data_IF_911475907343
#
_entry.id   IF_911475907343
#
_cell.length_a   1.000
_cell.length_b   1.000
_cell.length_c   1.000
_cell.angle_alpha   90.00
_cell.angle_beta   90.00
_cell.angle_gamma   90.00
#
_symmetry.space_group_name_H-M   'P 1'
#
loop_
_entity.id
_entity.type
_entity.pdbx_description
1 polymer ?
#
# COMPACT_ATOMS: atom_id res chain seq x y z
N UNK A 1 36.73 45.31 26.83
CA UNK A 1 36.92 44.68 26.66
C UNK A 1 36.25 43.35 27.10
N UNK A 2 36.16 42.78 25.89
CA UNK A 2 36.07 40.65 25.99
C UNK A 2 35.03 40.22 27.22
N UNK A 3 33.57 40.03 26.72
CA UNK A 3 32.81 39.07 26.90
C UNK A 3 31.99 39.14 25.93
N UNK A 4 31.84 38.96 25.02
CA UNK A 4 31.09 38.70 23.98
C UNK A 4 31.46 37.42 23.38
N UNK A 5 30.10 36.63 22.94
CA UNK A 5 29.97 35.26 22.68
C UNK A 5 30.44 33.72 23.60
N UNK A 6 29.46 33.03 22.93
CA UNK A 6 29.46 31.53 23.48
C UNK A 6 28.46 31.25 24.30
N UNK A 7 27.56 31.95 24.33
CA UNK A 7 25.85 31.38 25.00
C UNK A 7 25.18 31.33 24.05
N UNK A 8 25.33 31.10 22.43
CA UNK A 8 24.53 30.77 21.22
C UNK A 8 24.65 29.68 21.16
N UNK A 9 24.27 28.66 20.20
CA UNK A 9 24.42 26.93 20.28
C UNK A 9 23.68 26.33 21.47
N UNK A 10 23.09 26.61 21.78
CA UNK A 10 22.04 25.78 22.76
C UNK A 10 20.79 26.01 22.15
N UNK A 11 20.33 26.39 20.82
CA UNK A 11 19.32 26.09 20.08
C UNK A 11 20.00 24.19 20.00
N UNK A 12 19.91 23.04 20.51
CA UNK A 12 18.40 22.36 20.76
C UNK A 12 17.93 22.66 19.34
N UNK A 13 18.45 22.51 18.08
CA UNK A 13 17.95 21.94 17.13
C UNK A 13 17.44 20.42 17.45
N UNK A 14 16.29 20.31 18.89
CA UNK A 14 15.74 19.22 17.96
C UNK A 14 14.54 19.88 16.77
N UNK A 15 15.70 19.07 15.71
CA UNK A 15 14.73 18.44 14.94
C UNK A 15 13.82 17.00 15.73
N UNK A 16 12.61 17.70 15.43
CA UNK A 16 11.94 16.64 15.90
C UNK A 16 11.48 15.64 14.92
N UNK A 17 12.74 14.66 14.99
CA UNK A 17 12.69 13.16 14.17
C UNK A 17 11.34 12.74 14.32
N UNK A 18 10.74 13.55 13.09
CA UNK A 18 8.54 12.86 12.47
C UNK A 18 9.64 11.50 12.66
N UNK A 19 8.38 10.78 13.83
CA UNK A 19 8.49 9.45 13.82
C UNK A 19 7.86 9.02 11.99
N UNK A 20 8.84 7.47 12.05
CA UNK A 20 8.26 7.26 10.21
C UNK A 20 6.44 7.13 10.29
N UNK A 21 5.66 6.51 11.36
CA UNK A 21 3.86 6.78 11.34
C UNK A 21 3.70 8.14 11.30
N UNK A 22 4.39 8.91 11.52
CA UNK A 22 3.73 10.67 11.40
C UNK A 22 3.75 10.43 9.73
N UNK A 23 4.74 10.88 9.31
CA UNK A 23 4.47 10.52 7.52
C UNK A 23 3.52 9.72 6.87
N UNK A 24 3.70 7.98 7.36
CA UNK A 24 2.55 7.68 7.00
C UNK A 24 1.42 8.07 7.31
N UNK A 25 0.97 8.49 8.42
CA UNK A 25 -0.35 8.80 8.93
C UNK A 25 -0.60 10.25 8.16
N UNK A 26 -0.05 10.94 7.57
CA UNK A 26 -0.30 12.16 6.87
C UNK A 26 -0.56 11.69 5.31
N UNK A 27 0.05 10.38 4.93
CA UNK A 27 0.02 10.27 3.15
C UNK A 27 -1.73 9.63 3.76
N UNK A 28 -1.96 8.51 4.67
CA UNK A 28 -2.96 7.60 4.32
C UNK A 28 -4.45 8.69 5.00
N UNK A 29 -4.32 10.05 5.76
CA UNK A 29 -5.23 10.69 5.68
C UNK A 29 -5.67 11.60 4.41
N UNK A 30 -4.72 11.73 3.53
CA UNK A 30 -4.47 12.68 2.20
C UNK A 30 -5.31 11.69 1.57
N UNK A 31 -4.81 10.20 1.08
CA UNK A 31 -5.57 9.28 0.29
C UNK A 31 -6.96 9.03 1.05
N UNK A 32 -7.28 9.19 2.64
CA UNK A 32 -8.73 8.52 2.91
C UNK A 32 -9.64 10.08 2.51
N UNK A 33 -8.94 11.02 2.73
CA UNK A 33 -10.02 12.15 1.93
C UNK A 33 -10.48 12.98 0.52
N UNK A 34 -9.16 12.33 -0.40
CA UNK A 34 -9.47 11.87 -1.86
C UNK A 34 -10.23 11.18 -2.08
N UNK A 35 -10.43 9.99 -1.56
CA UNK A 35 -10.75 8.66 -1.80
C UNK A 35 -12.42 9.25 -1.55
N UNK A 36 -12.64 9.43 -0.02
CA UNK A 36 -14.10 9.94 0.23
C UNK A 36 -14.98 11.00 -0.74
N UNK A 37 -13.52 12.03 -0.88
CA UNK A 37 -14.28 13.18 -2.49
C UNK A 37 -14.77 12.62 -3.61
N UNK A 38 -13.61 11.64 -4.22
CA UNK A 38 -13.89 11.05 -5.84
C UNK A 38 -15.20 9.91 -5.62
N UNK A 39 -15.35 9.65 -4.48
CA UNK A 39 -16.41 8.29 -4.14
C UNK A 39 -18.12 9.20 -4.09
N UNK A 40 -18.11 10.27 -3.85
CA UNK A 40 -19.42 11.40 -3.71
C UNK A 40 -19.56 11.49 -5.05
N UNK A 41 -18.67 11.98 -6.40
CA UNK A 41 -18.25 11.73 -7.59
C UNK A 41 -18.51 10.24 -8.35
N UNK A 42 -19.16 9.81 -7.62
CA UNK A 42 -18.94 8.11 -8.24
C UNK A 42 -18.29 7.65 -8.74
N UNK A 43 -16.97 7.55 -8.47
CA UNK A 43 -15.89 6.78 -8.65
C UNK A 43 -15.57 5.38 -7.42
N UNK A 44 -15.02 4.11 -7.15
CA UNK A 44 -15.67 3.39 -6.35
C UNK A 44 -14.30 2.30 -7.00
N UNK A 45 -13.75 1.78 -5.94
CA UNK A 45 -12.49 0.88 -5.60
C UNK A 45 -12.88 -0.39 -6.45
N UNK A 46 -11.89 -0.40 -7.78
CA UNK A 46 -11.84 -1.35 -8.50
C UNK A 46 -11.43 -2.88 -7.86
N UNK A 47 -12.30 -3.19 -7.06
CA UNK A 47 -12.06 -4.79 -6.34
C UNK A 47 -10.89 -4.86 -5.47
N UNK A 48 -10.45 -5.97 -5.42
CA UNK A 48 -9.43 -6.20 -3.89
C UNK A 48 -8.11 -6.16 -3.98
N UNK A 49 -7.27 -5.02 -5.51
CA UNK A 49 -5.90 -5.44 -5.24
C UNK A 49 -6.02 -3.98 -6.01
N UNK A 50 -6.56 -2.93 -5.26
CA UNK A 50 -6.56 -1.98 -5.95
C UNK A 50 -6.37 -0.36 -5.12
N UNK A 51 -5.06 -0.37 -3.58
CA UNK A 51 -4.76 0.37 -3.01
C UNK A 51 -3.37 -0.05 -2.90
N UNK A 52 -2.41 0.74 -2.57
CA UNK A 52 -0.72 0.13 -2.49
C UNK A 52 -0.17 1.26 -2.06
N UNK A 53 0.98 1.06 -1.50
CA UNK A 53 1.78 1.80 -0.77
C UNK A 53 3.73 1.49 -0.98
N UNK A 54 4.42 2.24 -1.14
CA UNK A 54 5.58 2.28 -1.11
C UNK A 54 6.62 3.39 -0.61
N UNK A 55 7.53 3.25 0.15
CA UNK A 55 8.73 4.11 0.28
C UNK A 55 9.58 4.42 -0.59
N UNK A 56 9.65 5.53 -1.65
CA UNK A 56 10.50 5.75 -2.65
C UNK A 56 11.22 7.21 -2.00
N UNK A 57 12.87 7.03 -2.26
CA UNK A 57 13.54 7.81 -3.24
C UNK A 57 13.28 8.91 -3.91
N UNK A 58 13.68 10.26 -4.19
CA UNK A 58 14.06 10.74 -5.13
C UNK A 58 14.89 10.30 -5.91
N UNK A 59 13.98 10.59 -7.30
CA UNK A 59 13.85 10.01 -8.71
C UNK A 59 13.67 8.61 -8.94
N UNK A 60 12.99 8.17 -8.06
CA UNK A 60 12.81 6.39 -7.77
C UNK A 60 11.62 5.90 -8.52
N UNK A 61 11.30 5.11 -8.35
CA UNK A 61 9.92 4.37 -9.15
C UNK A 61 9.36 3.28 -8.61
N UNK A 62 8.07 2.88 -8.37
CA UNK A 62 7.26 1.48 -8.02
C UNK A 62 6.40 0.91 -9.09
N UNK A 63 6.49 0.30 -9.57
CA UNK A 63 5.56 -0.58 -10.47
C UNK A 63 4.14 -1.56 -9.86
N UNK A 64 3.39 -1.57 -10.23
CA UNK A 64 2.24 -2.58 -10.24
C UNK A 64 1.27 -2.97 -11.31
N UNK A 65 1.45 -4.35 -11.73
CA UNK A 65 0.88 -4.85 -12.84
C UNK A 65 -0.45 -5.29 -12.46
N UNK A 66 -1.95 -4.59 -13.15
CA UNK A 66 -3.04 -4.82 -13.00
C UNK A 66 -3.81 -5.28 -14.43
N UNK A 67 -4.71 -6.09 -14.66
CA UNK A 67 -5.56 -6.08 -15.39
C UNK A 67 -6.85 -5.24 -15.49
N UNK A 68 -7.28 -4.72 -16.67
CA UNK A 68 -7.72 -3.78 -16.55
C UNK A 68 -8.91 -4.01 -18.19
N UNK A 69 -10.42 -3.63 -17.89
CA UNK A 69 -11.18 -4.23 -18.57
C UNK A 69 -11.43 -2.86 -19.69
N UNK A 70 -11.89 -3.16 -21.46
CA UNK A 70 -11.79 -2.62 -22.54
C UNK A 70 -13.11 -1.94 -22.03
N UNK A 71 -12.66 -0.28 -22.20
CA UNK A 71 -13.62 0.94 -22.56
C UNK A 71 -14.03 1.32 -20.99
N UNK A 72 -13.89 0.03 -19.68
CA UNK A 72 -14.14 0.85 -18.66
C UNK A 72 -13.52 1.99 -18.56
N UNK A 73 -14.24 3.28 -17.60
CA UNK A 73 -13.55 4.58 -17.04
C UNK A 73 -12.78 3.89 -16.02
N UNK A 74 -11.32 4.33 -15.89
CA UNK A 74 -10.26 4.70 -14.59
C UNK A 74 -9.93 5.49 -14.53
N UNK A 75 -9.54 5.49 -13.45
CA UNK A 75 -8.98 6.74 -12.54
C UNK A 75 -7.95 6.66 -11.10
N UNK A 76 -6.37 6.79 -11.71
CA UNK A 76 -5.64 6.64 -11.11
C UNK A 76 -5.02 7.45 -10.22
N UNK A 77 -4.93 7.60 -9.16
CA UNK A 77 -4.30 8.53 -8.45
C UNK A 77 -3.19 8.31 -7.16
N UNK A 78 -2.29 8.82 -7.22
CA UNK A 78 -1.46 9.12 -5.42
C UNK A 78 -1.46 10.47 -5.21
N UNK A 79 -0.70 9.99 -3.73
CA UNK A 79 -0.44 10.77 -2.90
C UNK A 79 0.84 10.46 -1.86
N UNK A 80 1.42 11.49 -2.12
CA UNK A 80 2.49 12.14 -1.17
C UNK A 80 2.58 12.31 0.21
N UNK A 81 3.61 12.10 1.21
CA UNK A 81 3.72 12.80 2.65
C UNK A 81 3.66 14.42 2.20
N UNK A 82 4.46 15.33 3.27
CA UNK A 82 4.60 16.61 3.01
C UNK A 82 5.89 16.55 2.36
N UNK A 83 7.02 15.67 2.26
CA UNK A 83 8.83 15.93 1.78
C UNK A 83 8.65 15.64 0.00
N UNK A 84 7.27 15.15 -0.13
CA UNK A 84 6.83 15.20 -2.04
C UNK A 84 6.36 16.49 -2.46
N UNK A 85 7.22 16.07 -3.52
CA UNK A 85 7.05 17.72 -4.21
C UNK A 85 6.90 17.85 -5.88
N UNK A 86 7.40 16.42 -6.15
CA UNK A 86 6.55 16.41 -7.58
C UNK A 86 6.66 14.69 -8.01
N UNK A 87 5.21 14.08 -8.12
CA UNK A 87 4.95 12.54 -8.15
C UNK A 87 4.33 12.85 -9.42
N UNK A 88 4.20 11.49 -10.60
CA UNK A 88 3.66 11.28 -11.49
C UNK A 88 3.37 9.67 -11.17
N UNK A 89 3.00 9.45 -12.70
CA UNK A 89 2.30 8.21 -12.38
C UNK A 89 2.31 8.53 -14.05
N UNK A 90 2.61 6.90 -14.77
CA UNK A 90 2.78 6.45 -16.01
C UNK A 90 1.92 5.14 -16.19
N UNK A 91 0.95 4.74 -16.98
CA UNK A 91 0.20 3.87 -17.33
C UNK A 91 1.14 3.50 -18.60
N UNK A 92 1.45 2.19 -19.03
CA UNK A 92 1.43 1.59 -20.05
C UNK A 92 1.37 -0.13 -20.19
N UNK A 93 1.13 -0.50 -21.55
CA UNK A 93 0.44 -1.64 -22.21
C UNK A 93 1.42 -2.30 -22.14
N UNK A 94 0.68 -4.11 -22.28
CA UNK A 94 1.66 -4.77 -22.48
C UNK A 94 3.14 -4.39 -23.28
N UNK A 95 2.94 -3.90 -24.08
CA UNK A 95 4.05 -3.62 -24.93
C UNK A 95 5.16 -3.26 -24.33
N UNK A 96 4.71 -2.07 -23.72
CA UNK A 96 5.67 -1.44 -22.77
C UNK A 96 5.54 0.39 -23.34
N UNK A 97 4.10 0.39 -23.89
CA UNK A 97 3.70 1.77 -24.75
C UNK A 97 3.24 2.39 -23.35
N UNK A 98 3.65 3.66 -23.82
CA UNK A 98 2.66 4.50 -22.62
C UNK A 98 1.34 4.53 -23.41
N UNK A 99 0.11 4.66 -22.48
CA UNK A 99 -1.26 4.77 -22.54
C UNK A 99 -1.91 5.84 -21.92
N UNK A 100 -1.81 6.05 -21.10
CA UNK A 100 -1.73 7.69 -20.06
C UNK A 100 -0.96 7.89 -19.39
N UNK A 101 -0.87 9.11 -18.91
CA UNK A 101 0.27 9.50 -17.45
C UNK A 101 -0.10 11.19 -17.12
N UNK A 102 0.24 11.02 -15.65
CA UNK A 102 0.48 12.32 -15.33
C UNK A 102 1.50 12.70 -15.09
N UNK A 103 1.93 13.71 -15.38
CA UNK A 103 3.32 14.48 -15.14
C UNK A 103 3.08 15.61 -14.88
N UNK A 104 2.37 16.39 -14.44
CA UNK A 104 2.23 17.86 -14.02
C UNK A 104 3.11 17.98 -12.48
N UNK A 105 4.25 19.31 -12.52
CA UNK A 105 4.48 19.61 -11.62
C UNK A 105 3.77 19.19 -10.07
N UNK A 106 3.26 18.23 -9.55
CA UNK A 106 3.00 18.32 -7.80
C UNK A 106 2.66 16.72 -7.48
N UNK A 107 2.48 16.84 -6.16
CA UNK A 107 3.03 15.48 -5.36
C UNK A 107 1.62 15.17 -5.20
N UNK A 108 0.58 15.05 -6.04
CA UNK A 108 -0.85 14.60 -6.23
C UNK A 108 -1.42 13.96 -7.59
N UNK A 109 -0.57 13.60 -8.69
CA UNK A 109 -0.97 13.19 -9.58
C UNK A 109 -2.33 11.98 -9.76
N UNK A 110 -3.10 12.46 -10.90
CA UNK A 110 -4.35 11.51 -11.01
C UNK A 110 -4.44 11.31 -12.64
N UNK A 111 -4.43 10.25 -12.85
CA UNK A 111 -4.72 9.69 -14.39
C UNK A 111 -5.97 9.20 -14.60
N UNK A 112 -6.91 9.71 -15.43
CA UNK A 112 -8.04 9.13 -16.33
C UNK A 112 -7.73 8.43 -16.87
N UNK A 113 -8.05 7.11 -17.54
CA UNK A 113 -7.40 6.15 -18.27
C UNK A 113 -8.76 5.40 -18.81
N UNK A 114 -8.63 5.08 -20.25
CA UNK A 114 -10.34 3.94 -20.60
C UNK A 114 -9.21 3.03 -21.74
N UNK A 115 -8.99 2.10 -21.22
CA UNK A 115 -7.86 0.86 -21.78
C UNK A 115 -9.40 0.89 -23.34
N UNK A 116 -8.15 0.42 -24.56
CA UNK A 116 -8.40 0.17 -25.47
C UNK A 116 -8.62 -1.54 -25.78
N UNK A 117 -8.50 -2.55 -24.85
CA UNK A 117 -8.35 -3.43 -25.00
C UNK A 117 -8.19 -4.49 -23.37
N UNK A 118 -9.11 -5.42 -23.26
CA UNK A 118 -8.88 -6.08 -21.68
C UNK A 118 -7.58 -6.64 -21.60
N UNK A 119 -6.38 -6.32 -20.89
CA UNK A 119 -5.29 -6.82 -20.87
C UNK A 119 -4.90 -6.91 -19.51
N UNK A 120 -3.44 -7.08 -19.07
CA UNK A 120 -2.63 -6.57 -18.24
C UNK A 120 -1.47 -5.15 -18.19
N UNK A 121 -1.90 -4.27 -17.64
CA UNK A 121 -1.06 -2.77 -18.11
C UNK A 121 -0.21 -2.86 -16.50
N UNK A 122 0.68 -2.35 -16.57
CA UNK A 122 1.82 -1.34 -15.72
C UNK A 122 1.44 -0.04 -15.01
N UNK A 123 1.00 0.22 -13.82
CA UNK A 123 1.20 1.52 -13.52
C UNK A 123 2.38 1.62 -13.13
N UNK A 124 2.99 2.85 -13.07
CA UNK A 124 4.74 2.80 -12.39
C UNK A 124 4.17 4.28 -11.91
N UNK A 125 4.71 4.84 -10.80
CA UNK A 125 4.98 5.66 -9.86
C UNK A 125 6.28 6.29 -9.66
N UNK A 126 6.23 7.87 -9.85
CA UNK A 126 7.80 7.84 -9.67
C UNK A 126 7.75 9.13 -8.47
N UNK A 127 8.20 9.25 -7.85
CA UNK A 127 8.89 10.72 -6.99
C UNK A 127 9.97 11.24 -7.79
N UNK A 128 9.82 12.31 -8.38
CA UNK A 128 10.60 12.47 -9.36
C UNK A 128 11.24 13.82 -8.68
N UNK A 129 10.86 14.70 -7.72
CA UNK A 129 11.38 15.57 -6.52
C UNK A 129 11.08 15.35 -5.42
N UNK A 130 11.60 15.73 -4.27
CA UNK A 130 11.04 15.68 -2.83
C UNK A 130 11.96 16.11 -1.99
N UNK A 131 11.80 16.30 -0.77
CA UNK A 131 13.08 16.98 0.46
C UNK A 131 13.39 15.85 0.97
N UNK A 132 13.18 14.39 0.65
CA UNK A 132 13.35 13.25 1.50
C UNK A 132 13.19 12.06 1.05
N UNK A 133 13.01 10.68 1.62
CA UNK A 133 11.96 9.56 1.48
C UNK A 133 10.69 10.07 1.40
N UNK A 134 9.74 9.36 0.38
CA UNK A 134 8.41 10.10 0.06
C UNK A 134 7.64 8.74 0.48
N UNK A 135 6.61 8.47 1.67
CA UNK A 135 5.52 7.63 1.70
C UNK A 135 4.05 8.10 0.31
N UNK A 136 4.23 7.10 -0.10
CA UNK A 136 3.16 7.20 -1.55
C UNK A 136 2.56 6.01 -1.59
N UNK A 137 0.73 6.33 -1.43
CA UNK A 137 -0.24 5.85 -1.59
C UNK A 137 -1.16 5.87 -2.73
N UNK A 138 -1.34 4.38 -3.76
CA UNK A 138 -2.22 5.01 -4.59
C UNK A 138 -3.11 3.93 -4.82
N UNK A 139 -4.20 4.36 -5.36
CA UNK A 139 -5.70 3.63 -5.84
C UNK A 139 -5.71 3.64 -7.41
N UNK A 140 -7.17 2.74 -7.20
CA UNK A 140 -7.25 2.29 -8.69
C UNK A 140 -8.98 2.03 -8.15
N UNK A 141 -9.80 3.17 -9.21
CA UNK A 141 -10.88 3.25 -8.82
C UNK A 141 -11.65 3.12 -10.61
N UNK A 142 -12.54 2.81 -10.68
CA UNK A 142 -13.68 3.10 -11.55
C UNK A 142 -14.98 3.95 -11.44
N UNK A 143 -15.76 4.26 -12.42
CA UNK A 143 -17.00 4.78 -12.05
C UNK A 143 -17.90 4.08 -12.96
N UNK A 144 -17.94 2.30 -13.15
CA UNK A 144 -18.90 1.47 -13.14
C UNK A 144 -19.74 1.48 -12.23
N UNK A 145 -20.87 1.10 -12.40
CA UNK A 145 -21.98 0.10 -11.23
C UNK A 145 -20.78 -0.66 -10.60
N UNK A 146 -20.57 -0.32 -8.77
CA UNK A 146 -19.53 -1.09 -8.30
C UNK A 146 -20.71 -1.52 -7.22
N UNK A 147 -20.27 -3.05 -7.05
CA UNK A 147 -21.67 -3.43 -6.16
C UNK A 147 -21.03 -3.06 -4.80
N UNK A 148 -19.91 -2.92 -4.63
CA UNK A 148 -19.60 -2.48 -3.43
C UNK A 148 -19.66 -0.80 -3.26
N UNK A 149 -20.79 -0.82 -1.91
CA UNK A 149 -21.31 0.49 -1.72
C UNK A 149 -19.97 1.02 -0.41
N UNK A 150 -19.74 2.43 -0.87
CA UNK A 150 -19.21 2.91 0.51
C UNK A 150 -17.78 2.58 0.91
N UNK A 151 -16.94 2.55 -0.48
CA UNK A 151 -15.69 1.71 -0.32
C UNK A 151 -14.26 2.24 0.23
N UNK A 152 -14.88 3.77 -0.27
CA UNK A 152 -13.97 5.18 0.05
C UNK A 152 -14.23 5.04 1.88
N UNK A 153 -15.04 4.85 2.52
CA UNK A 153 -15.60 5.21 4.12
C UNK A 153 -15.01 4.22 4.57
N UNK A 154 -15.19 2.65 3.64
CA UNK A 154 -14.50 1.35 4.36
C UNK A 154 -12.47 1.43 4.53
N UNK A 155 -12.24 1.93 3.35
CA UNK A 155 -10.63 2.40 3.36
C UNK A 155 -10.68 3.74 4.46
N UNK A 156 -11.09 4.62 4.95
CA UNK A 156 -10.93 5.29 6.16
C UNK A 156 -10.74 4.69 7.36
N UNK A 157 -11.94 3.72 7.25
CA UNK A 157 -12.01 2.96 8.27
C UNK A 157 -11.06 2.02 8.97
N UNK A 158 -10.25 1.28 7.68
CA UNK A 158 -8.81 0.40 7.66
C UNK A 158 -8.08 1.00 8.04
N UNK A 159 -7.78 2.17 7.34
CA UNK A 159 -6.24 3.10 8.01
C UNK A 159 -6.54 3.99 8.89
N UNK A 160 -7.67 4.06 9.82
CA UNK A 160 -7.96 4.50 11.02
C UNK A 160 -7.09 3.52 12.08
N UNK A 161 -7.29 2.16 11.87
CA UNK A 161 -7.00 1.07 12.88
C UNK A 161 -5.53 1.04 12.60
N UNK A 162 -4.62 0.88 11.29
CA UNK A 162 -3.16 1.25 10.93
C UNK A 162 -2.81 1.96 12.03
N UNK A 163 -3.51 3.61 11.73
CA UNK A 163 -3.13 4.19 12.75
C UNK A 163 -2.99 4.20 14.13
N UNK A 164 -3.96 3.64 14.59
CA UNK A 164 -4.05 3.08 15.87
C UNK A 164 -3.00 2.14 16.38
N UNK A 165 -3.08 1.30 15.60
CA UNK A 165 -1.69 0.44 15.82
C UNK A 165 -0.50 0.83 15.92
N UNK A 166 -0.25 1.88 14.75
CA UNK A 166 1.32 2.49 14.76
C UNK A 166 1.17 3.29 16.17
N UNK A 167 0.18 3.75 16.63
CA UNK A 167 0.15 4.65 17.99
C UNK A 167 1.40 3.81 18.96
N UNK A 168 0.51 2.60 18.78
CA UNK A 168 1.23 1.75 20.07
C UNK A 168 2.46 1.06 19.65
N UNK A 169 2.79 1.08 18.60
CA UNK A 169 4.65 0.70 18.40
C UNK A 169 5.23 1.90 18.78
N UNK A 170 4.98 3.20 18.25
CA UNK A 170 5.90 4.01 18.44
C UNK A 170 5.95 4.41 20.18
N UNK A 171 4.66 3.99 21.22
CA UNK A 171 4.98 3.96 22.38
C UNK A 171 6.00 2.74 23.01
N UNK A 172 6.31 1.99 22.15
CA UNK A 172 6.92 0.70 22.72
C UNK A 172 7.99 0.91 21.97
N UNK A 173 8.53 2.05 21.06
CA UNK A 173 10.35 2.38 20.69
C UNK A 173 10.76 0.37 19.63
N UNK A 174 9.71 0.14 19.23
CA UNK A 174 10.49 -1.01 18.27
C UNK A 174 11.37 -0.38 17.05
N UNK A 175 11.93 -0.87 16.74
CA UNK A 175 12.58 -0.22 15.35
C UNK A 175 12.21 -1.36 14.37
N UNK A 176 11.35 -0.59 13.10
CA UNK A 176 10.57 -0.89 12.53
C UNK A 176 10.94 -0.14 11.55
N UNK A 177 10.93 -0.44 9.85
CA UNK A 177 11.68 0.34 9.02
C UNK A 177 10.47 -0.41 7.64
N UNK A 178 10.63 0.60 6.42
CA UNK A 178 10.03 0.01 5.16
C UNK A 178 10.62 -0.07 4.23
N UNK A 179 10.59 -0.85 3.76
CA UNK A 179 11.65 -1.33 2.33
C UNK A 179 11.00 0.08 1.46
N UNK A 180 12.67 0.87 0.98
CA UNK A 180 12.82 1.51 0.20
C UNK A 180 12.71 1.11 -1.78
N UNK A 181 12.08 1.73 -1.71
CA UNK A 181 11.55 1.73 -3.43
C UNK A 181 10.69 -0.13 -4.16
N UNK A 182 10.21 -0.53 -3.07
CA UNK A 182 9.20 -1.15 -3.48
C UNK A 182 7.84 -1.16 -2.42
N UNK A 183 7.12 -1.70 -3.20
CA UNK A 183 5.57 -1.77 -2.53
C UNK A 183 5.93 -2.81 -1.34
N UNK A 184 5.02 -1.89 0.32
CA UNK A 184 5.41 -2.36 0.88
C UNK A 184 3.75 -2.12 1.52
N UNK A 185 2.37 -1.71 0.90
CA UNK A 185 1.34 -1.97 1.34
C UNK A 185 0.43 -2.41 -0.12
N UNK A 186 -0.73 -3.23 -0.06
CA UNK A 186 -1.53 -3.53 -1.11
C UNK A 186 -2.82 -4.05 -0.06
N UNK A 187 -3.78 -3.83 -1.00
CA UNK A 187 -5.48 -4.35 -0.69
C UNK A 187 -6.33 -3.51 -1.49
N UNK A 188 -7.55 -3.93 -1.25
CA UNK A 188 -8.86 -3.43 -1.80
C UNK A 188 -10.06 -3.77 -1.25
N UNK A 189 -11.06 -4.12 -1.78
CA UNK A 189 -12.05 -4.11 -1.20
C UNK A 189 -12.59 -5.71 -1.51
N UNK A 190 -12.45 -6.29 -0.48
CA UNK A 190 -13.47 -8.22 -0.71
C UNK A 190 -14.00 -8.70 0.20
N UNK A 191 -14.71 -9.37 -0.05
CA UNK A 191 -15.98 -10.27 0.03
C UNK A 191 -16.06 -11.48 1.08
N UNK A 192 -16.71 -11.89 2.01
CA UNK A 192 -16.46 -13.45 2.22
C UNK A 192 -16.32 -14.56 1.73
N UNK A 193 -15.33 -14.67 2.06
CA UNK A 193 -15.00 -16.04 1.40
C UNK A 193 -13.76 -15.84 0.30
N UNK A 194 -13.72 -14.55 -0.33
CA UNK A 194 -12.56 -13.85 -0.82
C UNK A 194 -10.85 -14.20 -0.65
N UNK A 195 -10.29 -14.93 -1.29
CA UNK A 195 -8.63 -14.51 -0.73
C UNK A 195 -8.01 -13.68 -2.22
N UNK A 196 -6.49 -13.29 -1.70
CA UNK A 196 -5.67 -12.53 -2.64
C UNK A 196 -4.67 -13.39 -2.52
N UNK A 197 -3.74 -12.51 -3.51
CA UNK A 197 -2.09 -13.07 -3.29
C UNK A 197 -1.28 -11.78 -4.19
N UNK A 198 -0.39 -11.42 -3.29
CA UNK A 198 0.17 -10.49 -3.68
C UNK A 198 1.61 -11.49 -4.24
N UNK A 199 2.48 -11.44 -5.33
CA UNK A 199 3.22 -12.60 -5.30
C UNK A 199 4.65 -11.21 -5.99
N UNK A 200 5.73 -12.39 -6.54
CA UNK A 200 7.15 -11.79 -6.69
C UNK A 200 7.36 -10.90 -6.06
N UNK A 201 7.37 -11.24 -4.47
CA UNK A 201 7.99 -10.15 -3.35
C UNK A 201 8.87 -10.76 -3.03
N UNK A 202 9.95 -9.92 -2.81
CA UNK A 202 11.19 -10.12 -2.56
C UNK A 202 11.85 -8.95 -1.19
N UNK A 203 12.62 -9.35 -0.13
CA UNK A 203 13.25 -8.62 0.56
C UNK A 203 14.43 -9.02 0.56
N UNK A 204 15.55 -8.33 1.21
CA UNK A 204 16.65 -8.79 1.45
C UNK A 204 16.93 -10.27 2.44
N UNK A 205 17.89 -10.65 1.95
CA UNK A 205 17.97 -11.65 2.80
C UNK A 205 18.78 -12.00 4.19
N UNK A 206 17.94 -12.47 5.26
CA UNK A 206 18.49 -12.61 6.94
C UNK A 206 17.62 -11.33 7.30
N UNK A 207 16.56 -10.75 6.98
CA UNK A 207 16.04 -9.55 7.39
C UNK A 207 14.33 -10.12 7.87
N UNK A 208 14.54 -9.78 9.49
CA UNK A 208 13.19 -9.98 10.02
C UNK A 208 12.00 -9.09 9.43
N UNK A 209 10.61 -9.98 9.25
CA UNK A 209 10.02 -9.05 8.74
C UNK A 209 8.32 -9.13 9.69
N UNK A 210 7.99 -7.64 9.58
CA UNK A 210 6.35 -8.21 10.25
C UNK A 210 5.86 -7.85 9.17
N UNK A 211 4.38 -8.97 9.37
CA UNK A 211 3.14 -8.33 8.22
C UNK A 211 1.93 -8.22 9.10
N UNK A 212 1.39 -7.17 8.56
CA UNK A 212 -0.05 -6.70 9.38
C UNK A 212 -0.69 -6.50 8.61
N UNK A 213 -2.04 -7.31 8.74
CA UNK A 213 -3.80 -6.66 7.90
C UNK A 213 -4.22 -5.83 8.73
N UNK A 214 -4.91 -5.00 7.99
CA UNK A 214 -5.86 -4.38 8.66
C UNK A 214 -7.80 -4.66 7.37
N UNK A 215 -8.45 -4.81 8.58
CA UNK A 215 -9.75 -4.83 7.52
C UNK A 215 -10.86 -4.07 7.99
N UNK A 216 -11.75 -3.32 7.32
CA UNK A 216 -12.35 -2.30 7.97
C UNK A 216 -13.55 -2.73 8.60
N UNK A 217 -14.71 -1.93 9.92
CA UNK A 217 -15.29 -2.46 10.95
C UNK A 217 -16.68 -3.50 10.44
N UNK A 218 -17.13 -3.84 8.97
CA UNK A 218 -17.35 -4.96 8.18
C UNK A 218 -16.12 -6.16 8.23
N UNK A 219 -15.59 -6.30 8.34
CA UNK A 219 -14.64 -7.38 8.62
C UNK A 219 -14.47 -8.20 10.18
N UNK A 220 -14.87 -9.12 10.20
CA UNK A 220 -14.64 -9.70 11.67
C UNK A 220 -13.51 -10.56 11.79
N UNK A 221 -13.16 -10.98 10.02
CA UNK A 221 -11.93 -12.45 10.48
C UNK A 221 -11.19 -12.15 9.20
N UNK A 222 -10.28 -11.65 9.13
CA UNK A 222 -9.02 -11.31 8.17
C UNK A 222 -7.90 -12.47 8.55
N UNK A 223 -7.32 -13.11 7.73
CA UNK A 223 -6.21 -14.26 7.84
C UNK A 223 -5.15 -13.60 6.56
N UNK A 224 -3.77 -13.70 7.35
CA UNK A 224 -2.83 -13.33 6.37
C UNK A 224 -1.83 -14.93 6.31
N UNK A 225 -1.09 -14.89 5.17
CA UNK A 225 -0.37 -16.16 5.05
C UNK A 225 0.67 -15.74 4.29
N UNK A 226 1.98 -16.14 4.45
CA UNK A 226 3.15 -16.37 4.02
C UNK A 226 3.52 -17.41 3.28
N UNK A 227 4.25 -17.65 2.18
CA UNK A 227 4.68 -18.68 1.61
C UNK A 227 5.71 -18.30 0.36
N UNK A 228 6.36 -19.52 0.53
CA UNK A 228 7.55 -19.64 -0.74
C UNK A 228 7.22 -20.25 -2.02
N UNK A 229 7.49 -19.11 -2.66
CA UNK A 229 6.59 -19.21 -4.10
C UNK A 229 8.00 -19.70 -5.15
N UNK A 230 7.36 -20.92 -5.98
CA UNK A 230 8.26 -21.75 -6.53
C UNK A 230 8.60 -21.06 -8.14
N UNK A 231 8.42 -20.33 -8.44
CA UNK A 231 8.55 -19.37 -9.79
C UNK A 231 7.77 -18.46 -9.90
N UNK A 232 8.32 -17.58 -10.89
CA UNK A 232 7.89 -15.78 -11.27
C UNK A 232 6.24 -16.99 -12.15
N UNK A 233 5.96 -17.43 -12.56
CA UNK A 233 4.48 -17.82 -13.25
C UNK A 233 3.42 -18.54 -12.53
N UNK A 234 3.84 -18.84 -11.41
CA UNK A 234 2.78 -19.83 -10.89
C UNK A 234 2.15 -18.76 -9.59
N UNK A 235 1.14 -18.53 -9.82
CA UNK A 235 0.11 -17.42 -9.19
C UNK A 235 -0.83 -18.28 -8.80
N UNK A 236 -0.55 -18.73 -7.24
CA UNK A 236 -1.88 -19.80 -6.10
C UNK A 236 -2.40 -19.04 -5.32
N UNK A 237 -3.98 -18.08 -6.08
CA UNK A 237 -5.02 -17.54 -5.28
C UNK A 237 -5.89 -18.63 -3.74
N UNK A 238 -5.34 -19.26 -3.75
CA UNK A 238 -6.06 -20.20 -2.96
C UNK A 238 -5.29 -20.60 -1.74
N UNK A 239 -6.08 -20.01 -1.07
CA UNK A 239 -5.64 -19.72 0.81
C UNK A 239 -5.25 -20.73 1.32
N UNK A 240 -6.13 -21.63 1.04
CA UNK A 240 -6.46 -23.13 1.83
C UNK A 240 -5.66 -24.64 0.90
N UNK A 241 -4.63 -23.90 0.04
CA UNK A 241 -3.31 -24.49 -0.45
C UNK A 241 -2.39 -25.41 0.39
N UNK A 242 -2.42 -26.22 -0.08
CA UNK A 242 -1.10 -27.02 0.45
C UNK A 242 0.06 -26.47 0.08
N UNK A 243 0.49 -25.53 0.45
CA UNK A 243 1.68 -25.00 -0.04
C UNK A 243 2.74 -25.66 0.70
N UNK A 244 3.65 -25.24 -0.01
CA UNK A 244 5.25 -26.50 -0.14
C UNK A 244 5.75 -26.03 1.40
N UNK A 245 5.92 -24.93 1.72
CA UNK A 245 6.38 -24.08 2.66
C UNK A 245 5.91 -22.82 3.03
N UNK A 246 5.06 -23.08 4.25
CA UNK A 246 4.20 -21.77 5.25
C UNK A 246 5.26 -21.08 5.92
N UNK A 247 5.64 -20.02 5.75
CA UNK A 247 6.74 -19.59 6.56
C UNK A 247 6.34 -18.99 8.07
N UNK A 248 4.92 -18.15 8.27
CA UNK A 248 3.90 -17.32 9.14
C UNK A 248 2.29 -17.62 8.75
N UNK A 249 1.87 -17.15 9.46
CA UNK A 249 0.48 -17.51 9.02
C UNK A 249 -0.26 -16.53 10.73
N UNK A 250 -1.20 -15.61 10.21
CA UNK A 250 -2.04 -15.42 11.01
C UNK A 250 -3.34 -15.95 10.95
N UNK A 251 -4.31 -16.92 11.32
CA UNK A 251 -5.33 -17.23 12.14
C UNK A 251 -6.47 -17.02 12.91
N UNK A 252 -5.85 -15.86 13.87
CA UNK A 252 -6.64 -15.61 14.75
C UNK A 252 -8.18 -14.53 14.06
N UNK A 253 -9.26 -14.84 15.38
CA UNK A 253 -10.62 -14.62 14.70
C UNK A 253 -10.14 -13.24 15.22
N UNK A 254 -10.01 -12.39 14.31
CA UNK A 254 -9.43 -11.06 14.46
C UNK A 254 -9.84 -9.87 13.29
N UNK A 255 -10.42 -8.43 12.67
CA UNK A 255 -10.18 -7.55 12.05
C UNK A 255 -8.35 -7.08 12.01
N UNK A 256 -7.53 -7.58 12.58
CA UNK A 256 -6.28 -7.07 12.50
C UNK A 256 -5.99 -8.78 12.56
N UNK A 257 -4.76 -8.72 11.44
CA UNK A 257 -4.07 -9.96 11.26
C UNK A 257 -2.56 -9.79 11.41
N UNK A 258 -1.17 -10.36 12.52
CA UNK A 258 -0.09 -10.23 12.68
C UNK A 258 0.60 -11.49 12.52
N UNK A 259 1.41 -10.88 11.66
CA UNK A 259 2.20 -12.16 12.08
C UNK A 259 3.77 -11.76 11.86
N UNK A 260 5.04 -12.48 12.26
CA UNK A 260 6.43 -11.93 12.35
C UNK A 260 6.90 -13.12 11.19
N UNK A 261 7.87 -13.32 10.49
CA UNK A 261 8.69 -14.24 9.84
C UNK A 261 10.04 -13.64 9.32
N UNK A 262 11.03 -15.08 9.28
CA UNK A 262 12.37 -14.22 8.81
C UNK A 262 12.18 -15.26 7.48
N UNK A 263 12.87 -13.71 6.61
CA UNK A 263 12.96 -14.87 5.35
C UNK A 263 14.36 -15.11 4.69
N UNK A 264 14.32 -16.83 4.32
CA UNK A 264 15.44 -17.00 4.09
C UNK A 264 15.38 -17.68 2.85
N UNK A 265 16.98 -16.96 2.07
CA UNK A 265 17.01 -17.83 0.92
C UNK A 265 15.95 -17.94 -0.45
N UNK A 266 14.81 -17.79 -0.19
CA UNK A 266 14.21 -17.58 -1.18
C UNK A 266 14.06 -16.99 -2.21
N UNK A 267 14.63 -17.10 -3.68
CA UNK A 267 14.27 -15.05 -4.02
C UNK A 267 12.91 -14.69 -4.42
N UNK A 268 11.42 -15.51 -3.61
CA UNK A 268 10.41 -14.79 -4.03
C UNK A 268 9.60 -15.59 -3.13
N UNK A 269 8.49 -14.91 -2.69
CA UNK A 269 7.08 -15.09 -1.75
C UNK A 269 6.25 -14.99 -2.08
N UNK A 270 5.01 -15.54 -1.79
CA UNK A 270 3.56 -15.12 -2.13
C UNK A 270 3.09 -14.66 -0.40
N UNK A 271 2.86 -13.97 -0.12
CA UNK A 271 1.82 -12.82 0.45
C UNK A 271 0.37 -12.97 0.56
N UNK A 272 -0.33 -14.39 0.82
CA UNK A 272 -1.81 -14.31 0.46
C UNK A 272 -2.85 -14.04 1.83
N UNK A 273 -4.23 -13.42 1.58
CA UNK A 273 -4.90 -12.65 2.49
C UNK A 273 -6.12 -13.04 1.90
N UNK A 274 -6.81 -13.40 3.18
CA UNK A 274 -8.79 -14.26 3.00
C UNK A 274 -9.29 -13.17 4.32
N UNK A 275 -10.34 -12.79 4.00
CA UNK A 275 -11.36 -12.54 4.52
C UNK A 275 -12.06 -14.13 4.90
N UNK A 276 -12.34 -14.45 6.49
CA UNK A 276 -12.96 -15.50 6.24
C UNK A 276 -14.40 -15.38 6.69
N UNK A 277 -14.69 -13.88 7.62
CA UNK A 277 -16.16 -13.81 8.28
C UNK A 277 -16.01 -12.08 8.05
N UNK A 278 -17.21 -11.41 7.34
CA UNK A 278 -17.37 -10.18 7.80
C UNK A 278 -19.01 -10.07 7.64
N UNK A 279 -19.72 -8.81 7.92
CA UNK A 279 -21.20 -8.82 7.82
C UNK A 279 -21.33 -8.47 6.02
N UNK A 280 -20.08 -7.58 5.07
CA UNK A 280 -20.68 -7.62 4.37
C UNK A 280 -19.38 -7.31 3.27
N UNK A 281 -19.21 -6.72 1.82
CA UNK A 281 -18.23 -6.87 1.75
C UNK A 281 -17.07 -5.30 2.47
N UNK A 282 -16.02 -5.43 2.87
CA UNK A 282 -15.25 -4.90 3.49
C UNK A 282 -13.83 -3.95 2.83
N UNK A 283 -13.11 -3.37 3.10
CA UNK A 283 -12.02 -3.12 2.76
C UNK A 283 -10.58 -3.87 3.47
N UNK A 284 -9.88 -4.09 3.01
CA UNK A 284 -8.81 -4.80 3.38
C UNK A 284 -6.94 -4.40 3.19
N UNK A 285 -6.23 -3.90 3.71
CA UNK A 285 -5.12 -4.32 2.81
C UNK A 285 -4.17 -4.80 3.95
N UNK A 286 -2.97 -5.10 3.82
CA UNK A 286 -1.57 -6.15 4.27
C UNK A 286 -0.41 -4.64 4.22
N UNK A 287 0.23 -4.50 5.16
CA UNK A 287 1.43 -4.09 5.59
C UNK A 287 2.74 -4.89 5.29
N UNK A 288 3.98 -4.48 5.18
CA UNK A 288 4.99 -5.39 5.80
C UNK A 288 6.05 -4.41 5.65
N UNK A 289 6.62 -4.93 6.81
CA UNK A 289 7.63 -3.82 7.71
C UNK A 289 9.01 -4.92 7.78
N UNK A 290 9.95 -4.37 8.27
CA UNK A 290 11.44 -4.97 8.58
C UNK A 290 11.87 -4.47 10.03
N UNK A 291 12.73 -5.00 10.32
CA UNK A 291 13.72 -5.05 11.62
C UNK A 291 14.99 -3.86 10.98
#
# INVERSE_FOLDING_TARGET
MKRLAIIFILLLLASAAFSVSEYLLQTGLKAAMYTSMISELGWEYDGSACFYGALLGEGESVSSGRWFERGTKYNIWAYGDEDAIDLDIQITDENGSVVAEDSAYDATPNCDFRPKKSASYTITITNYESNGQVFVFWGVMNNDVSPYYNAGEKCVNALAKMMDFFSILDENAWDYRFFLNKTFLIGGIMEEGESQCFYNFSVPFDTGCYFVGFGSDEIQDFDIKLTEQWGLDQVDYDFEADDYQIICEDSDYAAVATMEGSLYDSELYALKYRVYKSRESGFVFTLILTE
#
